data_IF_908000387820
#
_entry.id   IF_908000387820
#
_cell.length_a   1.000
_cell.length_b   1.000
_cell.length_c   1.000
_cell.angle_alpha   90.00
_cell.angle_beta   90.00
_cell.angle_gamma   90.00
#
_symmetry.space_group_name_H-M   'P 1'
#
loop_
_entity.id
_entity.type
_entity.pdbx_description
1 polymer ?
#
# COMPACT_ATOMS: atom_id res chain seq x y z
N UNK A 1 2.58 -53.97 51.03
CA UNK A 1 2.18 -52.29 51.38
C UNK A 1 3.10 -51.17 50.43
N UNK A 2 2.79 -50.38 49.67
CA UNK A 2 3.65 -49.77 49.01
C UNK A 2 4.13 -48.00 49.64
N UNK A 3 5.24 -47.48 49.70
CA UNK A 3 5.92 -46.95 50.26
C UNK A 3 5.27 -45.62 49.65
N UNK A 4 5.26 -44.65 50.24
CA UNK A 4 5.33 -43.54 49.51
C UNK A 4 6.38 -42.52 50.06
N UNK A 5 6.80 -42.19 48.72
CA UNK A 5 8.22 -41.32 48.24
C UNK A 5 8.04 -39.92 48.25
N UNK A 6 8.75 -39.33 49.08
CA UNK A 6 8.67 -37.56 50.02
C UNK A 6 9.23 -36.89 48.90
N UNK A 7 8.82 -35.41 48.88
CA UNK A 7 9.63 -34.38 48.54
C UNK A 7 10.20 -33.88 47.18
N UNK A 8 10.04 -32.69 46.10
CA UNK A 8 10.95 -32.07 45.89
C UNK A 8 10.11 -30.72 46.13
N UNK A 9 10.51 -29.83 46.91
CA UNK A 9 10.61 -28.07 47.19
C UNK A 9 11.67 -27.57 46.09
N UNK A 10 11.45 -26.60 45.89
CA UNK A 10 12.46 -25.60 44.57
C UNK A 10 13.26 -25.90 43.79
N UNK A 11 12.63 -24.89 42.05
CA UNK A 11 13.96 -24.49 41.58
C UNK A 11 12.92 -23.62 41.02
N UNK A 12 12.55 -22.49 41.68
CA UNK A 12 12.50 -21.04 40.68
C UNK A 12 13.75 -20.46 40.26
N UNK A 13 13.77 -20.78 38.73
CA UNK A 13 14.86 -20.08 37.92
C UNK A 13 14.60 -20.52 36.37
N UNK A 14 14.14 -19.47 35.85
CA UNK A 14 14.43 -19.63 34.58
C UNK A 14 13.21 -18.87 34.13
N UNK A 15 13.13 -17.44 34.67
CA UNK A 15 11.99 -16.41 33.74
C UNK A 15 12.57 -15.39 32.65
N UNK A 16 13.04 -16.07 31.88
CA UNK A 16 13.66 -15.00 30.74
C UNK A 16 12.78 -14.13 30.13
N UNK A 17 12.87 -12.32 29.73
CA UNK A 17 12.45 -11.61 29.20
C UNK A 17 11.88 -11.77 28.06
N UNK A 18 10.77 -12.70 28.12
CA UNK A 18 10.03 -12.57 27.26
C UNK A 18 8.60 -13.33 27.62
N UNK A 19 8.10 -12.03 27.85
CA UNK A 19 6.56 -11.72 27.97
C UNK A 19 5.87 -10.55 28.42
N UNK A 20 6.78 -9.34 28.10
CA UNK A 20 6.08 -8.67 27.85
C UNK A 20 5.51 -7.94 26.62
N UNK A 21 4.34 -8.31 26.65
CA UNK A 21 3.15 -7.33 25.74
C UNK A 21 3.93 -6.07 25.34
N UNK A 22 4.57 -6.20 24.10
CA UNK A 22 4.72 -4.60 23.73
C UNK A 22 3.87 -3.35 24.24
N UNK A 23 4.63 -2.50 24.84
CA UNK A 23 3.92 -1.45 25.81
C UNK A 23 3.26 -0.63 24.59
N UNK A 24 1.99 -0.91 24.58
CA UNK A 24 1.08 0.00 23.52
C UNK A 24 1.96 1.40 23.00
N UNK A 25 2.41 1.35 21.64
CA UNK A 25 3.09 2.91 21.39
C UNK A 25 2.10 3.86 21.66
N UNK A 26 2.62 5.20 22.00
CA UNK A 26 2.04 6.29 21.62
C UNK A 26 1.04 6.59 20.61
N UNK A 27 -0.22 7.01 20.44
CA UNK A 27 -1.14 6.47 19.36
C UNK A 27 -1.49 5.56 18.87
N UNK A 28 -1.76 4.22 19.96
CA UNK A 28 -2.20 3.08 18.80
C UNK A 28 -3.68 2.73 18.64
N UNK A 29 -4.07 3.77 20.30
CA UNK A 29 -5.51 3.77 20.20
C UNK A 29 -5.99 4.45 19.43
N UNK A 30 -5.40 5.84 18.80
CA UNK A 30 -5.84 6.65 18.18
C UNK A 30 -5.96 6.16 16.67
N UNK A 31 -4.99 5.08 16.39
CA UNK A 31 -4.50 4.52 15.08
C UNK A 31 -5.86 3.68 15.03
N UNK A 32 -6.23 2.65 16.18
CA UNK A 32 -7.44 1.85 15.97
C UNK A 32 -8.99 2.67 15.94
N UNK A 33 -9.10 3.89 16.56
CA UNK A 33 -10.87 4.41 16.93
C UNK A 33 -10.28 5.63 15.29
N UNK A 34 -9.59 5.54 14.78
CA UNK A 34 -8.94 5.58 13.28
C UNK A 34 -9.75 4.83 11.95
N UNK A 35 -9.09 3.92 12.00
CA UNK A 35 -9.50 2.73 11.33
C UNK A 35 -11.24 2.33 11.77
N UNK A 36 -11.59 2.09 13.11
CA UNK A 36 -12.65 2.04 12.76
C UNK A 36 -13.93 2.94 12.34
N UNK A 37 -13.37 4.33 12.71
CA UNK A 37 -14.31 5.35 11.68
C UNK A 37 -14.44 5.07 10.13
N UNK A 38 -12.99 4.74 9.33
CA UNK A 38 -12.88 4.19 8.43
C UNK A 38 -13.58 3.00 8.03
N UNK A 39 -14.12 1.95 8.97
CA UNK A 39 -14.75 0.93 8.93
C UNK A 39 -16.50 1.14 9.09
N UNK A 40 -16.70 2.40 9.66
CA UNK A 40 -18.26 3.04 9.47
C UNK A 40 -18.00 3.91 7.92
N UNK A 41 -17.14 4.06 7.10
CA UNK A 41 -17.50 4.76 6.07
C UNK A 41 -17.39 6.15 6.42
N UNK A 42 -16.37 6.73 7.83
CA UNK A 42 -16.49 8.23 8.18
C UNK A 42 -14.68 8.60 7.64
N UNK A 43 -14.43 8.09 6.62
CA UNK A 43 -12.78 8.74 6.05
C UNK A 43 -12.95 10.40 6.74
N UNK A 44 -13.56 11.26 6.60
CA UNK A 44 -13.46 12.58 7.37
C UNK A 44 -12.96 12.60 8.71
N UNK A 45 -13.84 12.03 9.81
CA UNK A 45 -13.44 11.51 11.47
C UNK A 45 -11.81 10.79 11.49
N UNK A 46 -11.78 9.77 10.88
CA UNK A 46 -10.78 9.16 10.57
C UNK A 46 -9.38 9.59 10.24
N UNK A 47 -9.82 10.39 9.47
CA UNK A 47 -8.52 11.41 8.81
C UNK A 47 -7.86 12.54 9.76
N UNK A 48 -9.27 12.88 10.49
CA UNK A 48 -9.20 14.16 11.32
C UNK A 48 -8.39 13.85 12.28
N UNK A 49 -8.43 12.55 13.03
CA UNK A 49 -8.10 11.85 14.23
C UNK A 49 -6.29 11.41 14.04
N UNK A 50 -6.04 11.12 12.58
CA UNK A 50 -4.68 11.16 12.24
C UNK A 50 -3.93 12.23 11.97
N UNK A 51 -4.22 13.18 11.69
CA UNK A 51 -4.13 14.82 11.99
C UNK A 51 -3.58 15.62 13.45
N UNK A 52 -4.77 14.97 14.11
CA UNK A 52 -4.51 15.56 15.38
C UNK A 52 -3.71 14.91 16.44
N UNK A 53 -3.52 13.64 16.06
CA UNK A 53 -2.60 13.06 16.33
C UNK A 53 -1.06 13.27 16.08
N UNK A 54 -1.02 13.53 14.77
CA UNK A 54 0.60 14.10 14.13
C UNK A 54 0.70 15.75 14.69
N UNK A 55 -0.27 16.34 14.60
CA UNK A 55 -0.77 17.51 15.73
C UNK A 55 0.49 17.74 16.78
N UNK A 56 -0.21 16.79 17.46
CA UNK A 56 -0.07 16.21 19.10
C UNK A 56 1.73 15.63 19.24
N UNK A 57 2.03 15.05 18.35
CA UNK A 57 3.08 14.98 18.61
C UNK A 57 4.64 15.46 17.64
N UNK A 58 4.78 16.82 17.13
CA UNK A 58 5.60 17.18 16.49
C UNK A 58 6.83 16.71 16.66
N UNK A 59 7.29 16.52 15.80
CA UNK A 59 9.05 15.90 14.91
C UNK A 59 8.84 14.69 15.11
N UNK A 60 7.72 14.20 15.54
CA UNK A 60 8.01 11.91 15.36
C UNK A 60 7.60 12.19 14.31
N UNK A 61 8.75 11.86 13.13
CA UNK A 61 8.55 11.39 11.78
C UNK A 61 7.88 10.28 11.23
N UNK A 62 8.12 9.24 12.67
CA UNK A 62 7.96 7.49 11.85
C UNK A 62 6.63 7.29 12.76
N UNK A 63 5.78 8.27 13.37
CA UNK A 63 4.70 8.23 13.53
C UNK A 63 3.68 9.17 12.44
N UNK A 64 4.49 10.25 12.05
CA UNK A 64 3.57 10.78 10.79
C UNK A 64 3.84 9.95 9.76
N UNK A 65 4.66 9.39 9.44
CA UNK A 65 4.72 8.67 8.28
C UNK A 65 3.75 7.80 8.68
N UNK A 66 3.46 6.66 9.37
CA UNK A 66 2.66 5.61 9.64
C UNK A 66 1.26 6.73 9.49
N UNK A 67 0.85 7.32 10.42
CA UNK A 67 -0.52 8.23 10.08
C UNK A 67 -1.01 8.43 8.67
N UNK A 68 0.26 9.00 7.88
CA UNK A 68 -0.38 9.56 6.30
C UNK A 68 -0.13 8.58 5.60
N UNK A 69 0.21 7.41 5.64
CA UNK A 69 0.57 6.64 4.78
C UNK A 69 -1.09 5.91 5.06
N UNK A 70 -1.68 5.68 6.24
CA UNK A 70 -3.04 5.26 6.72
C UNK A 70 -3.70 6.22 6.12
N UNK A 71 -3.54 7.54 6.16
CA UNK A 71 -4.25 8.52 5.44
C UNK A 71 -4.56 8.28 4.05
N UNK A 72 -3.68 8.09 3.16
CA UNK A 72 -3.41 7.84 1.80
C UNK A 72 -4.15 6.75 1.32
N UNK A 73 -3.77 5.62 2.26
CA UNK A 73 -4.83 4.17 1.74
C UNK A 73 -6.00 4.29 2.19
N UNK A 74 -6.45 5.70 2.81
CA UNK A 74 -7.94 5.93 3.24
C UNK A 74 -8.36 6.99 1.84
N UNK A 75 -7.55 7.80 1.33
CA UNK A 75 -7.91 8.40 0.20
C UNK A 75 -8.60 7.51 -1.06
N UNK A 76 -7.80 6.57 -1.14
CA UNK A 76 -8.30 5.43 -1.87
C UNK A 76 -9.26 5.01 -1.26
N UNK A 77 -9.52 4.13 -0.36
CA UNK A 77 -10.77 3.62 0.09
C UNK A 77 -11.85 4.42 0.48
N UNK A 78 -11.96 5.58 0.52
CA UNK A 78 -12.83 6.16 0.25
C UNK A 78 -13.31 6.54 -1.44
N UNK A 79 -12.43 6.95 -2.35
CA UNK A 79 -13.05 6.45 -3.61
C UNK A 79 -13.79 5.67 -4.22
N UNK A 80 -13.15 4.04 -3.57
CA UNK A 80 -13.27 2.56 -3.80
C UNK A 80 -15.18 3.06 -3.31
N UNK A 81 -15.01 3.26 -2.25
CA UNK A 81 -16.53 3.22 -1.64
C UNK A 81 -17.78 4.39 -1.90
N UNK A 82 -17.23 5.47 -2.73
CA UNK A 82 -17.96 6.24 -3.11
C UNK A 82 -18.31 5.44 -4.72
N UNK A 83 -17.41 4.89 -5.46
CA UNK A 83 -17.64 4.23 -6.76
C UNK A 83 -18.63 3.39 -6.93
N UNK A 84 -18.33 2.49 -5.78
CA UNK A 84 -19.19 1.02 -5.40
C UNK A 84 -19.84 1.20 -4.31
N UNK A 85 -21.23 1.63 -3.25
CA UNK A 85 -21.78 2.04 -2.53
C UNK A 85 -22.57 0.35 -1.73
N UNK A 86 -22.81 -0.41 -3.29
CA UNK A 86 -23.08 -1.64 -2.48
C UNK A 86 -22.06 -2.96 -2.50
N UNK A 87 -21.13 -2.50 -2.72
CA UNK A 87 -20.12 -3.06 -2.50
C UNK A 87 -19.47 -3.94 -1.17
N UNK A 88 -20.31 -3.01 0.25
CA UNK A 88 -19.90 -2.92 1.48
C UNK A 88 -18.46 -2.85 2.20
N UNK A 89 -18.15 -2.28 0.78
CA UNK A 89 -16.56 -1.37 1.23
C UNK A 89 -16.72 -0.70 2.28
N UNK A 90 -15.43 -0.23 3.18
CA UNK A 90 -14.52 -1.34 3.49
C UNK A 90 -14.87 -1.98 4.17
N UNK A 91 -15.79 -2.41 5.29
CA UNK A 91 -16.23 -3.40 5.79
C UNK A 91 -15.92 -5.24 5.14
N UNK A 92 -16.52 -5.40 4.12
CA UNK A 92 -16.54 -6.23 3.02
C UNK A 92 -14.81 -7.17 3.24
N UNK A 93 -13.62 -5.87 2.96
CA UNK A 93 -12.31 -6.18 2.84
C UNK A 93 -12.18 -6.64 4.16
N UNK A 94 -12.54 -6.27 5.15
CA UNK A 94 -12.06 -5.81 6.77
C UNK A 94 -12.17 -7.76 7.14
N UNK A 95 -13.35 -8.00 6.89
CA UNK A 95 -13.90 -9.17 6.77
C UNK A 95 -13.02 -10.00 6.19
N UNK A 96 -12.74 -10.29 4.75
CA UNK A 96 -11.67 -11.30 4.18
C UNK A 96 -10.59 -11.38 4.37
N UNK A 97 -10.04 -10.10 4.91
CA UNK A 97 -8.56 -9.78 5.69
C UNK A 97 -8.86 -10.46 7.29
N UNK A 98 -9.83 -11.23 7.69
CA UNK A 98 -9.60 -12.31 8.80
C UNK A 98 -9.86 -11.00 10.08
N UNK A 99 -10.35 -9.62 9.77
CA UNK A 99 -11.17 -8.82 10.85
C UNK A 99 -9.44 -8.29 11.35
N UNK A 100 -8.72 -8.12 10.90
CA UNK A 100 -7.45 -7.64 10.93
C UNK A 100 -7.03 -6.49 10.15
N UNK A 101 -7.30 -5.28 10.87
CA UNK A 101 -6.47 -3.89 10.08
C UNK A 101 -5.21 -3.83 9.63
N UNK A 102 -3.77 -4.48 10.08
CA UNK A 102 -2.46 -4.67 8.97
C UNK A 102 -2.99 -5.48 7.58
N UNK A 103 -3.84 -6.58 7.93
CA UNK A 103 -3.66 -7.22 6.67
C UNK A 103 -4.80 -6.35 5.61
N UNK A 104 -6.09 -5.08 6.27
CA UNK A 104 -6.83 -5.02 4.74
C UNK A 104 -5.78 -3.72 4.73
N UNK A 105 -4.97 -3.09 5.38
CA UNK A 105 -3.77 -2.50 4.77
C UNK A 105 -3.15 -2.40 3.65
N UNK A 106 -2.53 -3.98 3.94
CA UNK A 106 -1.36 -4.76 3.36
C UNK A 106 -2.11 -4.89 1.53
N UNK A 107 -3.43 -5.66 1.81
CA UNK A 107 -4.25 -5.69 0.67
C UNK A 107 -4.42 -4.56 0.42
N UNK A 108 -4.88 -3.01 0.66
CA UNK A 108 -5.61 -2.00 -0.06
C UNK A 108 -3.61 -1.46 -0.86
N UNK A 109 -3.00 -1.47 -0.39
CA UNK A 109 -1.32 -1.32 -0.92
C UNK A 109 -0.53 -2.10 -2.33
N UNK A 110 -1.39 -3.74 -1.37
CA UNK A 110 -1.11 -4.90 -2.66
C UNK A 110 -2.09 -3.98 -4.34
N UNK A 111 -3.40 -3.75 -3.76
CA UNK A 111 -4.32 -3.30 -4.97
C UNK A 111 -3.80 -2.39 -5.76
N UNK A 112 -3.69 -1.37 -4.72
CA UNK A 112 -2.77 -0.09 -5.77
C UNK A 112 -1.72 -0.70 -6.25
N UNK A 113 -1.03 -1.40 -5.83
CA UNK A 113 0.57 -1.82 -6.58
C UNK A 113 0.16 -2.80 -7.85
N UNK A 114 -0.64 -3.74 -7.84
CA UNK A 114 -1.57 -4.15 -8.67
C UNK A 114 -2.28 -3.26 -9.78
N UNK A 115 -2.51 -2.03 -9.32
CA UNK A 115 -3.45 -1.31 -10.60
C UNK A 115 -2.41 -0.65 -11.04
N UNK A 116 -0.99 -0.06 -10.60
CA UNK A 116 -0.11 0.49 -11.46
C UNK A 116 0.45 -0.18 -12.17
N UNK A 117 0.84 -1.81 -12.01
CA UNK A 117 1.63 -2.91 -12.53
C UNK A 117 0.55 -3.09 -13.46
N UNK A 118 -0.53 -3.18 -13.56
CA UNK A 118 -1.58 -4.65 -14.35
C UNK A 118 -1.58 -5.98 -14.53
N UNK A 119 -0.65 -6.53 -13.29
CA UNK A 119 -0.91 -7.98 -12.94
C UNK A 119 -1.75 -8.43 -12.29
N UNK A 120 -2.20 -9.64 -12.39
CA UNK A 120 -3.43 -10.21 -11.74
C UNK A 120 -2.90 -11.00 -10.39
N UNK A 121 -1.86 -10.49 -9.82
CA UNK A 121 -1.12 -11.60 -8.39
C UNK A 121 -2.32 -11.71 -7.42
N UNK A 122 -3.67 -10.34 -7.32
CA UNK A 122 -4.23 -11.16 -6.34
C UNK A 122 -5.92 -11.81 -6.85
N UNK A 123 -5.34 -12.25 -8.05
CA UNK A 123 -6.80 -12.88 -8.85
C UNK A 123 -6.33 -14.53 -8.32
N UNK A 124 -7.23 -15.37 -8.41
CA UNK A 124 -7.42 -16.78 -8.46
C UNK A 124 -6.96 -17.08 -9.39
N UNK A 125 -6.74 -18.43 -9.70
CA UNK A 125 -6.50 -19.21 -10.75
C UNK A 125 -8.13 -19.71 -11.64
N UNK A 126 -7.94 -19.04 -13.13
CA UNK A 126 -8.77 -18.54 -13.71
C UNK A 126 -9.43 -16.62 -13.62
N UNK A 127 -8.39 -15.96 -12.90
CA UNK A 127 -9.13 -14.39 -12.80
C UNK A 127 -9.70 -13.82 -11.97
N UNK A 128 -10.78 -14.78 -11.12
CA UNK A 128 -11.71 -14.79 -10.07
C UNK A 128 -11.05 -13.89 -8.74
N UNK A 129 -11.36 -12.82 -8.62
CA UNK A 129 -10.84 -12.35 -7.50
C UNK A 129 -11.67 -12.79 -5.55
N UNK A 130 -10.89 -13.15 -4.66
CA UNK A 130 -11.83 -13.85 -3.81
C UNK A 130 -12.62 -12.56 -2.97
N UNK A 131 -12.89 -11.40 -3.71
CA UNK A 131 -13.89 -10.35 -3.22
C UNK A 131 -13.96 -9.59 -4.42
N UNK A 132 -14.72 -8.57 -4.39
CA UNK A 132 -14.65 -7.42 -5.75
C UNK A 132 -12.86 -6.55 -5.89
N UNK A 133 -11.81 -7.15 -5.69
CA UNK A 133 -10.44 -6.60 -6.34
C UNK A 133 -11.04 -5.97 -7.50
N UNK A 134 -11.86 -6.34 -8.43
CA UNK A 134 -11.95 -6.29 -9.09
C UNK A 134 -12.62 -4.63 -9.38
N UNK A 135 -13.42 -3.90 -8.42
CA UNK A 135 -13.90 -2.65 -8.38
C UNK A 135 -13.17 -1.90 -7.88
N UNK A 136 -11.73 -2.16 -6.82
CA UNK A 136 -10.97 -1.30 -6.56
C UNK A 136 -9.75 -0.97 -7.58
N UNK A 137 -9.55 -1.98 -8.64
CA UNK A 137 -8.89 -2.06 -9.65
C UNK A 137 -9.83 -1.04 -10.84
N UNK A 138 -10.84 -1.21 -11.22
CA UNK A 138 -11.58 -0.61 -11.85
C UNK A 138 -11.59 0.89 -11.32
N UNK A 139 -11.74 1.42 -10.22
CA UNK A 139 -12.05 2.99 -9.61
C UNK A 139 -10.91 3.84 -10.44
N UNK A 140 -9.43 3.08 -10.19
CA UNK A 140 -7.84 3.56 -10.74
C UNK A 140 -7.99 3.95 -12.47
N UNK A 141 -8.50 2.68 -12.99
CA UNK A 141 -8.30 2.62 -14.15
C UNK A 141 -9.43 3.04 -15.09
N UNK A 142 -10.81 3.15 -14.54
CA UNK A 142 -11.66 3.98 -15.03
C UNK A 142 -12.48 2.97 -16.34
N UNK A 143 -12.27 1.43 -16.77
CA UNK A 143 -12.51 0.92 -17.09
C UNK A 143 -13.83 0.36 -17.83
N UNK A 144 -14.96 1.37 -16.29
CA UNK A 144 -16.34 0.73 -16.65
C UNK A 144 -16.64 1.82 -17.08
N UNK A 145 -17.67 1.98 -18.65
CA UNK A 145 -18.91 2.93 -18.48
C UNK A 145 -20.06 2.34 -18.00
N UNK A 146 -20.35 1.45 -17.62
CA UNK A 146 -21.82 1.27 -17.09
C UNK A 146 -22.17 1.83 -15.67
N UNK A 147 -21.16 2.49 -15.22
CA UNK A 147 -21.32 3.43 -13.87
C UNK A 147 -20.63 4.84 -13.69
N UNK A 148 -21.65 5.62 -13.59
CA UNK A 148 -20.73 7.04 -13.59
C UNK A 148 -19.45 6.95 -12.18
N UNK A 149 -18.59 6.83 -12.46
CA UNK A 149 -17.53 7.02 -11.67
C UNK A 149 -16.54 8.20 -11.39
N UNK A 150 -16.49 7.93 -9.53
CA UNK A 150 -16.25 9.35 -9.01
C UNK A 150 -14.66 9.97 -9.59
N UNK A 151 -14.84 11.29 -9.99
CA UNK A 151 -13.33 12.11 -10.69
C UNK A 151 -12.28 11.67 -9.62
N UNK A 152 -11.20 11.54 -10.36
CA UNK A 152 -10.04 11.22 -9.35
C UNK A 152 -9.37 12.36 -8.80
N UNK A 153 -9.73 13.58 -9.46
CA UNK A 153 -9.24 14.97 -9.18
C UNK A 153 -10.60 15.55 -7.63
N UNK A 154 -11.03 14.41 -7.51
CA UNK A 154 -11.79 14.92 -5.62
C UNK A 154 -11.51 13.44 -4.84
N UNK A 155 -10.51 12.90 -5.18
CA UNK A 155 -9.66 12.30 -4.26
C UNK A 155 -8.53 13.27 -3.39
N UNK A 156 -8.14 13.55 -1.96
CA UNK A 156 -7.34 14.22 -1.07
C UNK A 156 -5.99 13.74 -1.61
N UNK A 157 -5.18 14.67 -2.29
CA UNK A 157 -3.54 14.63 -2.07
C UNK A 157 -3.09 14.82 -1.41
N UNK A 158 -3.35 15.44 -0.40
CA UNK A 158 -2.45 16.29 0.97
C UNK A 158 -1.93 15.06 1.81
N UNK A 159 -2.28 13.56 1.83
CA UNK A 159 -1.27 12.94 2.56
C UNK A 159 -0.26 11.88 2.08
N UNK A 160 -0.93 12.25 0.59
CA UNK A 160 0.16 11.64 -0.48
C UNK A 160 1.20 12.40 -0.64
N UNK A 161 0.91 13.74 -0.88
CA UNK A 161 2.15 14.98 -1.25
C UNK A 161 3.31 14.99 -0.15
N UNK A 162 2.42 15.00 1.37
CA UNK A 162 2.95 15.24 2.45
C UNK A 162 4.10 13.90 2.85
N UNK A 163 3.74 12.88 2.07
CA UNK A 163 4.87 11.56 1.94
C UNK A 163 5.85 11.75 1.71
N UNK A 164 5.51 12.24 0.17
CA UNK A 164 7.03 12.46 -0.98
C UNK A 164 7.48 13.80 -0.35
N UNK A 165 6.92 14.64 0.24
CA UNK A 165 7.21 15.68 1.30
C UNK A 165 8.83 15.34 2.06
N UNK A 166 8.06 14.31 3.03
CA UNK A 166 9.25 13.43 3.86
C UNK A 166 10.22 12.83 3.16
N UNK A 167 10.24 11.92 1.99
CA UNK A 167 11.09 11.29 1.34
C UNK A 167 11.90 12.61 1.21
N UNK A 168 11.88 13.43 0.39
CA UNK A 168 12.49 14.14 -0.23
C UNK A 168 13.12 15.04 0.77
N UNK A 169 13.05 15.05 2.16
CA UNK A 169 13.76 15.73 3.10
C UNK A 169 14.21 14.65 3.70
N UNK A 170 14.47 12.90 3.42
CA UNK A 170 15.53 12.42 3.98
C UNK A 170 14.70 11.81 4.68
N UNK A 171 13.68 11.63 5.46
CA UNK A 171 12.75 10.85 6.37
C UNK A 171 12.95 9.40 5.79
N UNK A 172 12.20 9.27 4.76
CA UNK A 172 11.53 8.40 4.03
C UNK A 172 12.21 7.75 3.27
N UNK A 173 13.01 6.45 3.10
CA UNK A 173 13.27 5.51 2.18
C UNK A 173 12.42 5.23 0.66
N UNK A 174 13.24 5.49 -0.55
CA UNK A 174 12.26 5.40 -1.45
C UNK A 174 11.19 4.33 -1.93
N UNK A 175 11.97 3.23 -0.99
CA UNK A 175 11.86 1.94 -1.71
C UNK A 175 10.09 1.54 -0.35
N UNK A 176 10.31 2.57 0.51
CA UNK A 176 9.38 2.85 2.01
C UNK A 176 7.65 2.04 0.92
N UNK A 177 7.05 1.58 1.79
CA UNK A 177 5.40 0.95 1.14
C UNK A 177 4.63 2.09 1.31
N UNK A 178 4.97 3.84 2.27
CA UNK A 178 4.18 4.80 1.99
C UNK A 178 4.59 5.29 0.71
N UNK A 179 5.90 5.43 0.22
CA UNK A 179 6.33 6.28 -0.93
C UNK A 179 6.12 5.71 -1.63
N UNK A 180 5.76 4.38 -1.58
CA UNK A 180 5.10 3.92 -3.35
C UNK A 180 3.64 3.67 -3.22
N UNK A 181 3.31 3.80 -2.15
CA UNK A 181 1.48 3.71 -2.42
C UNK A 181 1.19 5.27 -2.81
N UNK A 182 1.74 5.85 -2.29
CA UNK A 182 1.70 7.95 -2.34
C UNK A 182 2.06 8.09 -4.02
N UNK A 183 3.15 7.62 -4.26
CA UNK A 183 3.56 7.56 -5.76
C UNK A 183 2.68 6.86 -6.20
N UNK A 184 2.13 5.83 -6.39
CA UNK A 184 0.85 5.08 -7.58
C UNK A 184 -0.19 5.93 -7.44
N UNK A 185 -1.02 6.50 -6.01
CA UNK A 185 -1.76 7.61 -6.23
C UNK A 185 -1.93 8.41 -6.56
N UNK A 186 -0.73 9.26 -6.52
CA UNK A 186 -0.66 10.49 -7.35
C UNK A 186 -0.70 10.27 -9.05
N UNK A 187 0.42 9.21 -9.16
CA UNK A 187 0.22 9.09 -10.57
C UNK A 187 -0.90 8.68 -11.14
N UNK A 188 -2.17 8.09 -10.72
CA UNK A 188 -3.26 8.05 -11.26
C UNK A 188 -4.16 9.34 -11.06
N UNK A 189 -3.73 10.00 -10.32
CA UNK A 189 -4.73 11.64 -10.45
C UNK A 189 -3.99 12.23 -11.64
N UNK A 190 -2.73 12.61 -11.01
CA UNK A 190 -1.71 13.96 -11.96
C UNK A 190 -1.78 12.77 -13.74
N UNK A 191 -1.66 11.44 -13.64
CA UNK A 191 -2.53 10.82 -15.20
C UNK A 191 -3.64 11.59 -15.58
N UNK A 192 -4.68 11.59 -15.08
CA UNK A 192 -6.06 11.90 -15.19
C UNK A 192 -5.90 13.32 -15.04
N UNK A 193 -5.20 14.42 -14.67
CA UNK A 193 -5.32 15.85 -14.77
C UNK A 193 -4.62 15.91 -16.07
N UNK A 194 -3.89 14.99 -16.95
CA UNK A 194 -3.26 15.48 -17.71
C UNK A 194 -1.94 16.18 -17.75
N UNK A 195 -1.52 15.94 -15.92
CA UNK A 195 -0.02 16.80 -15.74
C UNK A 195 1.25 15.71 -15.88
N UNK A 196 1.52 15.45 -17.57
CA UNK A 196 1.86 13.92 -17.67
C UNK A 196 3.22 14.17 -17.30
N UNK A 197 4.40 15.40 -16.93
CA UNK A 197 5.42 15.38 -16.66
C UNK A 197 5.75 15.00 -15.28
N UNK A 198 4.03 15.67 -14.65
CA UNK A 198 4.58 14.94 -12.81
C UNK A 198 4.09 13.31 -12.69
N UNK A 199 3.40 12.58 -13.68
CA UNK A 199 3.11 11.43 -14.06
C UNK A 199 4.49 10.85 -14.24
N UNK A 200 5.23 11.13 -15.07
CA UNK A 200 6.17 10.90 -15.71
C UNK A 200 7.51 10.42 -14.29
N UNK A 201 7.32 11.87 -13.55
CA UNK A 201 8.70 12.00 -12.61
C UNK A 201 8.35 10.99 -11.32
N UNK A 202 6.83 10.51 -11.12
CA UNK A 202 6.39 9.37 -10.24
C UNK A 202 6.92 8.35 -10.76
N UNK A 203 6.67 7.93 -12.02
CA UNK A 203 6.69 7.08 -12.54
C UNK A 203 8.35 6.66 -12.46
N UNK A 204 9.32 7.22 -13.13
CA UNK A 204 10.71 7.02 -12.91
C UNK A 204 11.34 6.81 -11.03
N UNK A 205 10.78 7.36 -10.67
CA UNK A 205 10.62 6.91 -8.89
C UNK A 205 10.72 6.05 -8.69
N UNK A 206 9.48 5.74 -8.83
CA UNK A 206 9.10 4.09 -8.66
C UNK A 206 10.03 3.16 -9.23
N UNK A 207 10.14 3.64 -10.56
CA UNK A 207 11.19 2.35 -10.88
C UNK A 207 12.64 2.56 -10.18
N UNK A 208 12.71 3.17 -9.58
CA UNK A 208 14.03 3.42 -9.32
C UNK A 208 14.41 2.82 -7.65
N UNK A 209 13.11 2.99 -7.15
CA UNK A 209 12.56 2.38 -5.98
C UNK A 209 12.50 1.30 -5.73
N UNK A 210 12.18 0.51 -6.85
CA UNK A 210 12.14 -0.79 -7.16
C UNK A 210 12.88 -1.71 -7.75
N UNK A 211 14.24 -1.25 -7.61
CA UNK A 211 15.74 -1.19 -8.36
C UNK A 211 15.51 -2.22 -9.83
N UNK A 212 14.51 -1.44 -10.18
CA UNK A 212 14.40 -1.76 -11.91
C UNK A 212 13.61 -3.22 -12.27
N UNK A 213 12.95 -3.85 -11.34
CA UNK A 213 12.25 -4.45 -11.48
C UNK A 213 11.64 -4.93 -12.82
N UNK A 214 11.23 -5.96 -13.56
CA UNK A 214 11.20 -5.92 -15.14
C UNK A 214 9.81 -5.43 -15.16
N UNK A 215 8.20 -5.75 -14.39
CA UNK A 215 7.25 -5.34 -14.36
C UNK A 215 6.91 -3.49 -13.98
N UNK A 216 8.15 -3.11 -13.49
CA UNK A 216 8.02 -1.97 -12.99
C UNK A 216 8.64 -1.24 -14.29
N UNK A 217 9.73 -1.84 -15.08
CA UNK A 217 10.09 -1.30 -16.06
C UNK A 217 8.94 -1.59 -17.43
N UNK A 218 7.80 -2.15 -17.32
CA UNK A 218 7.19 -2.63 -18.50
C UNK A 218 6.23 -1.46 -17.87
N UNK A 219 5.72 -1.32 -17.08
CA UNK A 219 4.56 -0.45 -16.16
C UNK A 219 5.09 1.45 -16.60
N UNK A 220 6.44 1.82 -16.37
CA UNK A 220 7.46 3.23 -17.05
C UNK A 220 6.82 2.96 -18.99
N UNK A 221 7.63 2.14 -19.33
CA UNK A 221 7.70 1.97 -20.83
C UNK A 221 6.28 1.83 -21.31
N UNK A 222 4.90 1.98 -21.08
CA UNK A 222 3.44 1.39 -21.66
C UNK A 222 3.54 3.19 -21.24
N UNK A 223 3.55 3.59 -20.37
CA UNK A 223 2.94 4.71 -19.96
C UNK A 223 3.35 5.77 -20.71
N UNK A 224 5.41 5.84 -20.55
CA UNK A 224 5.91 6.69 -21.99
C UNK A 224 5.35 6.47 -23.39
N UNK A 225 4.80 5.17 -23.27
CA UNK A 225 4.20 5.02 -24.57
C UNK A 225 3.13 5.54 -24.81
N UNK A 226 2.19 5.89 -23.90
CA UNK A 226 1.14 5.67 -23.95
C UNK A 226 0.83 7.61 -24.35
N UNK A 227 1.73 8.24 -23.87
CA UNK A 227 1.71 9.33 -23.42
C UNK A 227 2.63 10.07 -24.78
N UNK A 228 2.82 9.68 -25.94
CA UNK A 228 4.33 9.51 -27.22
C UNK A 228 5.27 10.20 -26.42
N UNK A 229 5.76 10.20 -25.31
CA UNK A 229 7.05 10.57 -24.83
C UNK A 229 8.21 9.82 -25.94
N UNK A 230 8.84 11.12 -25.78
CA UNK A 230 10.28 10.97 -26.79
C UNK A 230 11.31 9.43 -26.32
N UNK A 231 10.94 9.60 -24.79
CA UNK A 231 11.01 8.45 -23.90
C UNK A 231 10.99 6.78 -24.20
N UNK A 232 10.18 6.99 -25.06
CA UNK A 232 8.97 5.68 -25.25
C UNK A 232 9.80 4.41 -25.81
N UNK A 233 10.38 4.77 -26.69
CA UNK A 233 11.33 4.11 -27.95
C UNK A 233 12.82 3.79 -27.01
N UNK A 234 13.52 4.33 -26.37
CA UNK A 234 14.65 4.27 -25.58
C UNK A 234 14.58 3.71 -24.36
N UNK A 235 13.11 3.43 -23.32
CA UNK A 235 12.80 2.72 -22.48
C UNK A 235 12.66 1.29 -22.96
N UNK A 236 11.78 0.96 -23.75
CA UNK A 236 11.51 -0.33 -24.92
C UNK A 236 12.58 -0.80 -24.90
N UNK A 237 13.68 -0.47 -25.77
CA UNK A 237 14.67 -0.88 -26.17
C UNK A 237 15.33 -1.27 -24.93
N UNK A 238 15.70 -0.67 -23.98
CA UNK A 238 16.25 -1.16 -22.20
C UNK A 238 15.25 -2.56 -21.69
N UNK A 239 14.57 -2.55 -22.07
CA UNK A 239 13.57 -3.59 -21.41
C UNK A 239 13.47 -4.86 -22.27
N UNK A 240 13.45 -4.65 -23.68
CA UNK A 240 13.68 -5.73 -24.28
C UNK A 240 15.34 -6.15 -24.34
N UNK A 241 16.22 -5.75 -24.20
CA UNK A 241 17.63 -5.80 -23.82
C UNK A 241 18.04 -7.01 -22.34
N UNK A 242 17.10 -6.15 -21.24
CA UNK A 242 16.95 -7.17 -20.18
C UNK A 242 16.33 -8.60 -20.11
N UNK A 243 15.00 -8.42 -20.85
CA UNK A 243 14.39 -9.80 -20.92
C UNK A 243 15.26 -10.83 -22.37
N UNK A 244 15.85 -10.05 -23.25
CA UNK A 244 16.51 -11.02 -23.90
C UNK A 244 17.95 -11.64 -23.56
N UNK A 245 18.82 -11.11 -22.57
CA UNK A 245 19.63 -11.87 -21.37
C UNK A 245 18.54 -12.39 -20.29
N UNK A 246 18.51 -13.01 -20.11
CA UNK A 246 17.76 -13.67 -18.89
C UNK A 246 18.68 -13.82 -18.44
N UNK A 247 19.10 -13.38 -17.07
CA UNK A 247 20.22 -13.71 -16.01
C UNK A 247 19.60 -14.81 -15.20
N UNK A 248 19.99 -15.85 -15.47
CA UNK A 248 19.53 -16.95 -14.53
C UNK A 248 19.94 -16.48 -12.78
N UNK A 249 18.78 -16.40 -12.35
CA UNK A 249 18.75 -16.01 -10.70
C UNK A 249 19.36 -16.79 -10.39
N UNK A 250 20.63 -16.57 -9.51
CA UNK A 250 21.78 -17.30 -8.97
C UNK A 250 21.37 -17.55 -7.60
N UNK A 251 20.10 -17.02 -7.19
CA UNK A 251 19.34 -17.45 -5.78
C UNK A 251 18.75 -18.78 -6.00
N UNK A 252 18.18 -19.54 -7.55
CA UNK A 252 17.87 -20.86 -7.60
C UNK A 252 19.18 -22.00 -7.51
N UNK A 253 19.83 -21.22 -7.53
CA UNK A 253 21.65 -22.54 -7.54
C UNK A 253 22.44 -23.15 -6.03
N UNK A 254 21.50 -22.39 -5.08
CA UNK A 254 21.88 -22.77 -3.90
C UNK A 254 21.47 -24.01 -2.82
N UNK A 255 20.51 -24.58 -3.40
CA UNK A 255 19.70 -25.89 -3.01
C UNK A 255 19.87 -27.37 -4.15
N UNK A 256 21.00 -27.19 -4.25
CA UNK A 256 21.70 -28.70 -4.83
C UNK A 256 22.59 -29.14 -3.56
#
# INVERSE_FOLDING_TARGET
MKIPVPVFLALCLWAGPANRCPAASPGDEIFREAEEAYLEGDFKLGGQKLEDLIASHPGDFDLAARALHRMCLSDYADLVSRDWPSGGFPRGLFKVSGRDHSRMWESLSGFLEEAFLEYGRHAREGGVYPFPPPRALESLWRKRADYPLTPLKEVSTSAADRILALRRSGYLENDSSAVVDASILLYFIRRNQKRYEEASSLVDGLVEAKNGGVDWLLARAKFHAEISSNRAEPLLRSLFAKLDKPRVDKAATRAS
#
